data_IF_024979683495
#
_entry.id   IF_024979683495
#
_cell.length_a   1.000
_cell.length_b   1.000
_cell.length_c   1.000
_cell.angle_alpha   90.00
_cell.angle_beta   90.00
_cell.angle_gamma   90.00
#
_symmetry.space_group_name_H-M   'P 1'
#
loop_
_entity.id
_entity.type
_entity.pdbx_description
1 polymer ?
#
# COMPACT_ATOMS: atom_id res chain seq x y z
N UNK A 1 15.93 17.20 0.17
CA UNK A 1 15.21 17.89 1.58
C UNK A 1 13.94 17.28 1.94
N UNK A 2 13.82 16.74 3.16
CA UNK A 2 12.83 16.33 3.30
C UNK A 2 11.78 16.68 4.69
N UNK A 3 10.45 17.05 4.47
CA UNK A 3 9.88 17.50 5.56
C UNK A 3 8.73 16.27 6.49
N UNK A 4 8.89 16.14 7.97
CA UNK A 4 8.39 14.65 8.66
C UNK A 4 7.19 15.25 8.63
N UNK A 5 5.66 14.73 8.71
CA UNK A 5 4.20 14.96 9.53
C UNK A 5 3.68 13.90 10.73
N UNK A 6 3.76 13.90 11.77
CA UNK A 6 3.79 12.69 12.56
C UNK A 6 2.08 12.99 12.81
N UNK A 7 1.91 12.27 12.49
CA UNK A 7 0.19 11.96 13.13
C UNK A 7 0.40 11.50 14.58
N UNK A 8 -0.11 11.85 15.56
CA UNK A 8 0.31 11.41 17.11
C UNK A 8 -1.22 10.53 17.74
N UNK A 9 -1.08 9.91 18.06
CA UNK A 9 -1.98 8.85 19.08
C UNK A 9 -1.56 8.61 20.13
N UNK A 10 -1.75 6.86 20.19
CA UNK A 10 -1.11 5.79 21.89
C UNK A 10 0.46 5.95 20.93
N UNK A 11 0.63 5.35 19.84
CA UNK A 11 2.19 5.28 19.47
C UNK A 11 3.45 6.55 19.86
N UNK A 12 4.22 6.41 21.18
CA UNK A 12 5.49 7.20 21.01
C UNK A 12 6.50 6.63 20.43
N UNK A 13 7.29 5.58 20.98
CA UNK A 13 8.22 5.21 20.50
C UNK A 13 8.09 4.83 19.20
N UNK A 14 7.35 4.11 18.78
CA UNK A 14 7.35 3.97 17.04
C UNK A 14 7.69 5.16 16.20
N UNK A 15 6.85 6.08 16.82
CA UNK A 15 7.27 7.55 15.61
C UNK A 15 8.69 8.02 15.94
N UNK A 16 8.94 7.80 17.45
CA UNK A 16 10.34 8.27 17.61
C UNK A 16 11.27 7.63 16.29
N UNK A 17 10.93 6.36 16.42
CA UNK A 17 11.76 5.20 15.58
C UNK A 17 11.85 5.42 14.17
N UNK A 18 10.53 5.48 13.71
CA UNK A 18 10.08 6.07 12.27
C UNK A 18 10.47 7.02 12.00
N UNK A 19 11.17 8.42 13.13
CA UNK A 19 11.72 9.40 12.52
C UNK A 19 13.03 9.28 12.57
N UNK A 20 13.66 8.54 13.53
CA UNK A 20 15.46 8.25 13.53
C UNK A 20 15.72 7.23 12.54
N UNK A 21 14.63 6.51 12.04
CA UNK A 21 15.02 5.78 10.60
C UNK A 21 15.07 6.31 9.17
N UNK A 22 14.00 7.62 8.87
CA UNK A 22 14.44 8.92 8.20
C UNK A 22 15.42 9.36 8.28
N UNK A 23 15.45 10.08 9.66
CA UNK A 23 16.62 11.12 9.81
C UNK A 23 18.11 10.32 9.28
N UNK A 24 18.57 8.83 9.32
CA UNK A 24 19.32 8.62 8.86
C UNK A 24 19.63 8.18 7.20
N UNK A 25 18.65 8.38 6.81
CA UNK A 25 18.78 8.34 5.32
C UNK A 25 18.28 9.78 4.71
N UNK A 26 18.09 10.66 5.43
CA UNK A 26 17.38 12.03 4.63
C UNK A 26 17.94 13.04 5.83
N UNK A 27 18.61 14.30 4.51
CA UNK A 27 18.40 15.82 5.97
C UNK A 27 16.66 16.23 6.10
N UNK A 28 16.63 16.01 7.49
CA UNK A 28 15.43 16.55 7.84
C UNK A 28 15.21 18.38 7.88
N UNK A 29 14.43 18.60 7.82
CA UNK A 29 14.11 20.22 7.48
C UNK A 29 13.13 20.28 8.64
N UNK A 30 12.27 19.69 8.63
CA UNK A 30 11.13 20.51 9.47
C UNK A 30 10.23 18.84 10.27
N UNK A 31 10.10 19.40 11.58
CA UNK A 31 9.01 17.93 11.71
C UNK A 31 7.32 18.64 12.46
N UNK A 32 6.19 18.31 11.41
CA UNK A 32 5.12 18.60 11.91
C UNK A 32 4.36 17.00 12.74
N UNK A 33 4.42 17.73 14.23
CA UNK A 33 3.45 16.80 14.89
C UNK A 33 1.95 17.32 14.92
N UNK A 34 1.69 15.98 14.41
CA UNK A 34 -0.31 16.66 14.58
C UNK A 34 -0.73 15.93 15.73
N UNK A 35 -1.38 16.50 16.95
CA UNK A 35 -1.81 16.19 17.94
C UNK A 35 -3.36 15.87 17.84
N UNK A 36 -4.39 15.32 18.87
CA UNK A 36 -5.30 15.67 18.69
C UNK A 36 -6.03 16.30 19.75
N UNK A 37 -6.52 17.53 19.55
CA UNK A 37 -7.45 18.88 20.57
C UNK A 37 -8.46 18.26 20.99
N UNK A 38 -9.03 17.00 21.03
CA UNK A 38 -10.31 16.57 21.59
C UNK A 38 -9.96 16.64 22.83
N UNK A 39 -11.30 16.88 23.94
CA UNK A 39 -11.01 17.08 25.33
C UNK A 39 -11.32 15.52 25.89
N UNK A 40 -10.88 14.51 25.10
CA UNK A 40 -11.07 12.97 25.77
C UNK A 40 -10.14 12.29 25.63
N UNK A 41 -10.21 10.74 26.04
CA UNK A 41 -9.20 9.93 26.31
C UNK A 41 -7.96 9.95 25.05
N UNK A 42 -8.77 10.01 24.35
CA UNK A 42 -7.75 9.72 22.91
C UNK A 42 -7.15 10.88 22.88
N UNK A 43 -7.42 12.14 23.03
CA UNK A 43 -6.84 13.47 22.75
C UNK A 43 -6.18 13.75 24.01
N UNK A 44 -6.12 13.30 25.02
CA UNK A 44 -5.21 13.49 26.11
C UNK A 44 -3.95 12.70 25.83
N UNK A 45 -4.30 11.20 25.64
CA UNK A 45 -2.72 10.26 25.25
C UNK A 45 -2.29 10.96 24.07
N UNK A 46 -2.78 11.64 23.18
CA UNK A 46 -2.40 12.12 22.06
C UNK A 46 -1.32 13.47 22.43
N UNK A 47 -1.75 14.16 22.90
CA UNK A 47 -1.29 15.92 23.89
C UNK A 47 -0.08 14.94 24.39
N UNK A 48 -0.10 14.60 25.09
CA UNK A 48 0.68 14.00 26.26
C UNK A 48 2.03 13.67 25.16
N UNK A 49 1.69 12.51 24.00
CA UNK A 49 2.77 12.16 23.54
C UNK A 49 3.18 13.08 22.26
N UNK A 50 2.46 14.06 22.09
CA UNK A 50 2.90 15.33 21.20
C UNK A 50 4.28 15.91 21.87
N UNK A 51 3.59 16.14 22.98
CA UNK A 51 5.05 17.28 24.06
C UNK A 51 6.05 16.45 24.38
N UNK A 52 5.88 15.16 24.72
CA UNK A 52 6.85 14.21 24.98
C UNK A 52 7.95 13.83 23.50
N UNK A 53 7.40 14.02 22.60
CA UNK A 53 7.64 14.17 21.30
C UNK A 53 8.66 15.31 20.53
N UNK A 54 7.65 16.54 21.26
CA UNK A 54 8.69 17.92 20.87
C UNK A 54 9.46 17.59 21.56
N UNK A 55 9.52 17.47 22.76
CA UNK A 55 10.94 17.60 23.47
C UNK A 55 11.85 16.87 23.04
N UNK A 56 11.62 15.45 22.82
CA UNK A 56 12.76 14.70 22.86
C UNK A 56 12.63 14.54 20.65
N UNK A 57 12.81 15.20 19.97
CA UNK A 57 12.89 15.84 18.63
C UNK A 57 13.44 17.32 18.77
N UNK A 58 13.91 18.39 19.78
CA UNK A 58 14.21 19.15 19.61
C UNK A 58 15.62 19.39 19.89
N UNK A 59 16.62 19.38 18.47
CA UNK A 59 17.81 19.71 18.22
C UNK A 59 18.57 21.12 18.07
N UNK A 60 19.55 21.43 18.24
CA UNK A 60 20.33 22.71 18.02
C UNK A 60 19.56 23.10 16.46
N UNK A 61 19.13 24.55 17.11
CA UNK A 61 18.64 25.26 15.80
C UNK A 61 16.99 24.60 15.39
N UNK A 62 16.89 23.85 15.98
CA UNK A 62 15.27 23.15 15.27
C UNK A 62 14.49 22.37 16.16
N UNK A 63 13.03 22.84 16.43
CA UNK A 63 11.55 22.96 17.25
C UNK A 63 10.80 22.10 16.51
N UNK A 64 10.23 20.79 16.74
CA UNK A 64 8.79 20.48 16.09
C UNK A 64 8.13 21.47 15.82
N UNK A 65 7.09 20.96 14.82
CA UNK A 65 5.98 22.54 14.80
C UNK A 65 4.74 21.96 15.50
N UNK A 66 4.00 22.01 16.35
CA UNK A 66 2.77 21.35 17.33
C UNK A 66 1.34 22.12 16.38
N UNK A 67 0.67 21.08 15.71
CA UNK A 67 -0.55 21.49 15.07
C UNK A 67 -2.02 20.91 15.59
N UNK A 68 -2.52 21.18 16.47
CA UNK A 68 -3.88 20.68 17.17
C UNK A 68 -4.92 20.41 16.02
N UNK A 69 -5.32 19.18 16.18
CA UNK A 69 -6.25 18.86 14.90
C UNK A 69 -7.39 17.55 15.48
N UNK A 70 -8.94 17.12 14.86
CA UNK A 70 -9.68 16.63 14.90
C UNK A 70 -9.41 15.48 14.14
N UNK A 71 -8.60 14.37 14.67
CA UNK A 71 -8.26 12.89 13.60
C UNK A 71 -9.53 12.26 13.19
N UNK A 72 -11.20 12.54 13.91
CA UNK A 72 -12.02 11.78 13.61
C UNK A 72 -13.05 12.65 12.85
N UNK A 73 -12.53 14.14 12.23
CA UNK A 73 -13.09 14.89 11.22
C UNK A 73 -12.20 15.11 9.93
N UNK A 74 -13.02 13.88 9.35
CA UNK A 74 -12.13 13.77 7.92
C UNK A 74 -11.94 15.60 7.01
N UNK A 75 -12.57 16.26 7.15
CA UNK A 75 -12.75 18.01 7.00
C UNK A 75 -11.60 18.61 7.35
N UNK A 76 -11.49 18.45 8.33
CA UNK A 76 -10.64 19.32 9.56
C UNK A 76 -8.91 18.35 9.38
N UNK A 77 -8.91 16.97 9.15
CA UNK A 77 -7.75 15.94 8.64
C UNK A 77 -7.41 16.58 7.66
N UNK A 78 -8.09 16.65 6.64
CA UNK A 78 -7.74 16.89 4.87
C UNK A 78 -7.22 18.80 4.69
N UNK A 79 -8.56 19.34 5.56
CA UNK A 79 -7.77 21.04 5.32
C UNK A 79 -5.94 21.09 6.35
N UNK A 80 -5.94 20.39 7.69
CA UNK A 80 -4.88 20.85 8.05
C UNK A 80 -3.80 19.49 6.98
N UNK A 81 -3.35 18.89 6.82
CA UNK A 81 -2.95 18.38 5.71
C UNK A 81 -2.64 18.81 4.23
N UNK A 82 -3.60 19.20 4.16
CA UNK A 82 -3.65 20.20 2.33
C UNK A 82 -3.07 21.54 3.05
N UNK A 83 -3.23 21.94 3.72
CA UNK A 83 -2.52 22.82 4.18
C UNK A 83 -0.98 23.07 3.94
N UNK A 84 -0.46 22.21 4.65
CA UNK A 84 1.06 21.80 5.28
C UNK A 84 1.62 21.46 3.92
N UNK A 85 1.17 20.13 3.45
CA UNK A 85 1.66 19.06 1.87
C UNK A 85 1.49 20.55 0.97
N UNK A 86 0.86 21.51 0.81
CA UNK A 86 0.70 22.25 -0.25
C UNK A 86 1.77 23.43 -0.02
N UNK A 87 2.10 23.64 1.26
CA UNK A 87 3.20 24.77 1.73
C UNK A 87 4.18 23.63 1.56
N UNK A 88 4.64 23.06 1.67
CA UNK A 88 6.02 22.07 1.97
C UNK A 88 6.40 21.77 0.34
N UNK A 89 5.24 20.87 -0.35
CA UNK A 89 5.75 20.30 -1.46
C UNK A 89 6.06 21.99 -3.20
N UNK A 90 4.86 22.49 -2.89
CA UNK A 90 4.90 23.42 -4.43
C UNK A 90 5.91 24.76 -3.33
N UNK A 91 5.56 25.17 -2.14
CA UNK A 91 5.94 26.44 -2.14
C UNK A 91 7.42 26.59 -1.73
N UNK A 92 7.79 25.29 -0.62
CA UNK A 92 8.97 25.06 -0.05
C UNK A 92 9.66 23.91 -1.04
N UNK A 93 9.38 23.31 -2.51
CA UNK A 93 9.94 22.21 -3.16
C UNK A 93 10.76 21.00 -2.55
N UNK A 94 10.08 20.60 -1.29
CA UNK A 94 10.29 19.88 -0.05
C UNK A 94 9.54 18.53 -0.62
N UNK A 95 9.77 17.21 -0.49
CA UNK A 95 9.35 15.66 -0.05
C UNK A 95 8.87 15.72 0.76
N UNK A 96 7.51 15.43 1.22
CA UNK A 96 6.90 14.91 2.60
C UNK A 96 6.57 13.52 2.52
N UNK A 97 7.27 13.59 4.27
CA UNK A 97 6.69 11.77 4.53
C UNK A 97 5.90 11.97 5.67
N UNK A 98 4.96 11.36 5.16
CA UNK A 98 3.41 11.19 6.34
C UNK A 98 3.21 9.78 7.23
N UNK A 99 3.66 10.62 8.17
CA UNK A 99 3.59 9.24 9.72
C UNK A 99 2.10 8.35 9.98
N UNK A 100 1.73 7.54 9.26
CA UNK A 100 0.02 7.50 9.63
C UNK A 100 -0.06 6.03 10.69
N UNK A 101 0.97 5.85 11.96
CA UNK A 101 1.35 5.11 12.77
C UNK A 101 -0.42 5.06 13.10
N UNK A 102 0.09 5.97 14.18
CA UNK A 102 -1.25 6.36 15.48
C UNK A 102 -1.87 6.92 14.98
N UNK A 103 -2.90 6.97 14.10
CA UNK A 103 -4.00 7.74 13.87
C UNK A 103 -5.28 6.93 13.39
N UNK A 104 -6.27 7.96 13.29
CA UNK A 104 -7.80 7.40 12.70
C UNK A 104 -7.81 6.48 11.56
N UNK A 105 -9.53 6.08 11.20
CA UNK A 105 -9.59 5.55 10.19
C UNK A 105 -9.61 6.74 9.20
N UNK A 106 -10.57 7.79 9.22
CA UNK A 106 -10.61 9.70 9.19
C UNK A 106 -9.75 10.08 8.51
N UNK A 107 -8.74 10.11 9.44
CA UNK A 107 -7.32 10.65 9.48
C UNK A 107 -6.63 9.82 8.42
N UNK A 108 -5.92 8.74 7.71
CA UNK A 108 -5.50 8.00 7.28
C UNK A 108 -6.09 7.75 6.11
N UNK A 109 -7.43 7.74 5.76
CA UNK A 109 -8.50 8.26 4.65
C UNK A 109 -7.94 9.59 3.80
N UNK A 110 -8.22 10.69 4.92
CA UNK A 110 -7.59 11.80 4.21
C UNK A 110 -6.33 11.67 4.31
N UNK A 111 -4.93 11.50 4.64
CA UNK A 111 -4.23 11.28 4.43
C UNK A 111 -3.25 10.60 2.86
N UNK A 112 -3.95 9.54 2.69
CA UNK A 112 -4.04 8.82 1.26
C UNK A 112 -4.49 10.05 0.43
N UNK A 113 -5.82 10.44 0.27
CA UNK A 113 -6.20 11.58 -0.37
C UNK A 113 -5.14 12.34 -0.71
N UNK A 114 -5.19 13.82 0.46
CA UNK A 114 -3.89 14.63 0.09
C UNK A 114 -2.97 14.26 -0.59
N UNK A 115 -2.49 12.99 -0.14
CA UNK A 115 -0.74 12.20 -1.00
C UNK A 115 -0.87 12.02 -2.32
N UNK A 116 -2.26 11.77 -3.05
CA UNK A 116 -2.69 11.36 -4.34
C UNK A 116 -2.71 12.70 -4.76
N UNK A 117 -2.80 13.79 -4.59
CA UNK A 117 -2.96 14.90 -4.83
C UNK A 117 -1.39 16.03 -5.45
N UNK A 118 -0.40 14.89 -4.90
CA UNK A 118 0.96 15.27 -4.88
C UNK A 118 2.01 14.53 -5.05
N UNK A 119 2.67 14.80 -5.88
CA UNK A 119 4.13 13.88 -6.14
C UNK A 119 5.32 13.65 -5.36
N UNK A 120 5.55 14.24 -4.21
CA UNK A 120 6.43 14.26 -3.40
C UNK A 120 5.86 13.89 -2.27
N UNK A 121 4.39 13.02 -1.72
CA UNK A 121 4.00 12.84 -0.94
C UNK A 121 4.50 11.49 -1.08
N UNK A 122 5.06 10.74 0.26
CA UNK A 122 4.49 9.16 0.85
C UNK A 122 4.29 8.97 2.16
N UNK A 123 3.18 8.57 2.48
CA UNK A 123 3.17 7.65 3.44
C UNK A 123 3.55 6.43 3.74
N UNK A 124 4.34 6.33 5.47
CA UNK A 124 4.78 5.32 5.82
C UNK A 124 4.08 5.14 7.19
N UNK A 125 4.01 3.37 7.25
CA UNK A 125 3.23 3.28 8.97
C UNK A 125 4.74 2.15 9.42
N UNK A 126 4.71 2.24 10.58
CA UNK A 126 5.84 1.85 11.34
C UNK A 126 5.00 0.44 11.94
N UNK A 127 5.33 -0.62 11.73
CA UNK A 127 4.81 -1.48 12.02
C UNK A 127 5.20 -2.19 13.79
N UNK A 128 4.47 -2.63 14.66
CA UNK A 128 4.77 -2.48 15.68
C UNK A 128 5.52 -4.11 16.04
N UNK A 129 6.66 -4.26 16.91
CA UNK A 129 7.81 -5.18 17.30
C UNK A 129 6.48 -6.56 17.56
N UNK A 130 5.33 -6.05 18.53
CA UNK A 130 4.58 -6.33 18.84
C UNK A 130 2.98 -6.46 18.61
N UNK A 131 2.08 -7.38 18.58
CA UNK A 131 0.86 -7.12 18.54
C UNK A 131 0.00 -7.00 20.14
N UNK A 132 -1.45 -5.99 19.83
CA UNK A 132 -2.21 -6.24 20.73
C UNK A 132 -1.99 -4.36 21.46
N UNK A 133 -3.38 -3.97 22.12
CA UNK A 133 -4.13 -4.51 23.25
C UNK A 133 -5.75 -3.71 23.42
N UNK A 134 -6.06 -4.09 24.55
CA UNK A 134 -7.43 -3.27 25.25
C UNK A 134 -6.70 -1.88 25.04
N UNK A 135 -7.50 -0.95 25.21
CA UNK A 135 -7.16 0.55 26.15
C UNK A 135 -8.47 0.72 27.49
N UNK A 136 -7.78 0.87 28.62
CA UNK A 136 -8.86 1.31 29.98
C UNK A 136 -8.97 2.91 29.69
N UNK A 137 -9.70 3.09 31.07
CA UNK A 137 -10.18 4.62 30.93
C UNK A 137 -8.96 5.56 31.93
N UNK A 138 -8.89 6.86 31.26
CA UNK A 138 -7.87 7.79 32.03
C UNK A 138 -8.11 8.24 33.22
N UNK A 139 -7.16 8.33 34.22
CA UNK A 139 -7.42 8.59 35.95
C UNK A 139 -7.47 7.40 36.56
N UNK A 140 -7.64 6.28 35.88
CA UNK A 140 -7.13 4.78 36.54
C UNK A 140 -6.09 4.65 37.11
N UNK A 141 -5.41 4.13 38.01
CA UNK A 141 -4.41 3.65 38.31
C UNK A 141 -3.49 2.74 36.82
N UNK A 142 -4.55 1.48 36.38
CA UNK A 142 -4.03 0.86 35.49
C UNK A 142 -3.93 1.50 33.87
N UNK A 143 -4.13 2.63 33.94
CA UNK A 143 -4.35 3.51 32.43
C UNK A 143 -3.13 3.93 32.88
N UNK A 144 -2.23 4.31 33.65
CA UNK A 144 -0.96 4.67 33.52
C UNK A 144 0.16 3.84 33.01
N UNK A 145 0.00 2.45 33.87
CA UNK A 145 0.80 1.29 33.48
C UNK A 145 0.74 1.02 32.00
N UNK A 146 -0.28 0.71 31.75
CA UNK A 146 -1.44 0.20 30.32
C UNK A 146 -0.40 1.48 29.06
N UNK A 147 -0.68 2.69 29.44
CA UNK A 147 0.19 3.83 28.41
C UNK A 147 1.34 3.76 28.08
N UNK A 148 2.50 3.27 29.63
CA UNK A 148 3.26 3.35 29.61
C UNK A 148 3.64 1.98 28.72
N UNK A 149 3.27 1.14 29.10
CA UNK A 149 3.83 -0.21 27.79
C UNK A 149 3.53 0.21 26.56
N UNK A 150 2.05 0.67 26.05
CA UNK A 150 1.61 0.66 24.76
C UNK A 150 2.75 2.00 24.04
N UNK A 151 3.09 2.93 25.22
CA UNK A 151 4.18 3.89 24.35
C UNK A 151 5.37 3.59 23.87
N UNK A 152 5.54 2.42 24.80
CA UNK A 152 6.94 1.73 24.76
C UNK A 152 7.33 0.93 23.90
N UNK A 153 6.48 0.51 22.83
CA UNK A 153 6.60 -0.69 22.16
C UNK A 153 7.10 -0.21 20.99
N UNK A 154 8.46 -0.76 20.55
CA UNK A 154 9.36 -0.89 19.61
C UNK A 154 8.47 -0.84 18.11
N UNK A 155 9.08 -0.10 17.29
CA UNK A 155 8.83 -0.03 16.11
C UNK A 155 9.59 -0.91 14.97
N UNK A 156 9.40 -2.22 14.07
CA UNK A 156 9.91 -2.05 12.86
C UNK A 156 10.35 -0.98 12.00
N UNK A 157 11.26 -1.39 10.66
CA UNK A 157 11.05 -0.25 9.61
C UNK A 157 10.24 0.03 9.04
N UNK A 158 9.85 1.00 8.94
CA UNK A 158 8.78 1.91 8.24
C UNK A 158 8.44 1.35 6.84
N UNK A 159 7.01 1.43 6.68
CA UNK A 159 6.75 0.50 5.44
C UNK A 159 6.16 1.37 4.82
N UNK A 160 6.43 1.77 3.02
CA UNK A 160 5.91 2.94 2.80
C UNK A 160 4.59 2.58 2.45
N UNK A 161 3.29 3.13 2.20
CA UNK A 161 2.15 3.18 1.51
C UNK A 161 2.11 3.46 -0.14
N UNK A 162 2.24 2.78 -0.75
CA UNK A 162 3.01 2.81 -2.35
C UNK A 162 1.20 3.12 -2.72
N UNK A 163 1.23 4.14 -3.40
CA UNK A 163 -0.17 4.53 -4.25
C UNK A 163 0.41 4.48 -5.01
N UNK A 164 -0.61 4.72 -6.37
CA UNK A 164 -1.02 4.91 -7.78
C UNK A 164 -0.55 6.57 -7.93
N UNK A 165 0.48 6.54 -9.05
CA UNK A 165 0.68 8.19 -9.42
C UNK A 165 -0.39 9.17 -9.53
N UNK A 166 -0.38 10.48 -10.25
CA UNK A 166 -1.00 11.44 -10.70
C UNK A 166 -2.83 10.89 -10.82
N UNK A 167 -2.90 9.72 -11.28
CA UNK A 167 -4.18 9.16 -11.79
C UNK A 167 -4.42 7.93 -11.53
N UNK A 168 -6.03 7.56 -10.83
CA UNK A 168 -6.51 6.35 -10.33
C UNK A 168 -7.27 5.52 -12.02
N UNK A 169 -6.45 5.58 -13.00
CA UNK A 169 -6.77 5.74 -13.72
C UNK A 169 -6.80 3.31 -14.18
N UNK A 170 -7.45 2.99 -14.37
CA UNK A 170 -7.12 1.31 -14.50
C UNK A 170 -6.48 1.11 -16.06
N UNK A 171 -5.39 0.19 -15.85
CA UNK A 171 -5.14 -0.03 -16.87
C UNK A 171 -6.16 -0.85 -17.70
N UNK A 172 -5.56 -0.73 -19.03
CA UNK A 172 -6.68 -1.37 -20.26
C UNK A 172 -5.98 -2.63 -20.27
N UNK A 173 -6.71 -3.82 -21.30
CA UNK A 173 -6.15 -5.08 -21.62
C UNK A 173 -4.86 -5.18 -21.82
N UNK A 174 -4.73 -4.46 -22.92
CA UNK A 174 -3.19 -4.50 -23.69
C UNK A 174 -1.99 -3.40 -22.72
N UNK A 175 -2.00 -3.21 -21.44
CA UNK A 175 -1.31 -2.16 -20.69
C UNK A 175 -1.15 -3.50 -19.71
N UNK A 176 -2.27 -4.01 -19.01
CA UNK A 176 -2.22 -5.18 -18.12
C UNK A 176 -1.23 -6.59 -18.43
N UNK A 177 -1.57 -6.42 -19.54
CA UNK A 177 -0.75 -7.54 -20.65
C UNK A 177 1.19 -7.35 -20.35
N UNK A 178 1.21 -5.69 -20.41
CA UNK A 178 2.61 -5.45 -20.57
C UNK A 178 3.18 -4.88 -19.02
N UNK A 179 2.57 -4.88 -17.78
CA UNK A 179 2.58 -4.79 -16.37
C UNK A 179 2.60 -5.83 -16.13
N UNK A 180 1.93 -7.76 -16.39
CA UNK A 180 1.97 -8.66 -16.18
C UNK A 180 3.27 -9.55 -16.82
N UNK A 181 3.47 -9.36 -17.91
CA UNK A 181 4.56 -9.80 -18.64
C UNK A 181 6.25 -9.08 -17.39
N UNK A 182 5.85 -7.60 -17.59
CA UNK A 182 7.13 -7.18 -16.81
C UNK A 182 7.37 -8.09 -15.31
N UNK A 183 6.59 -7.72 -14.97
CA UNK A 183 6.25 -8.81 -13.51
C UNK A 183 6.53 -9.90 -13.23
N UNK A 184 6.78 -10.89 -14.71
CA UNK A 184 6.95 -12.29 -15.12
C UNK A 184 8.46 -12.33 -15.04
N UNK A 185 9.17 -11.27 -15.50
CA UNK A 185 10.64 -10.82 -16.09
C UNK A 185 11.48 -10.36 -14.61
N UNK A 186 11.10 -10.05 -13.81
CA UNK A 186 11.59 -9.57 -12.52
C UNK A 186 10.93 -8.07 -12.48
N UNK A 187 9.97 -7.74 -12.79
CA UNK A 187 9.67 -6.21 -13.27
C UNK A 187 10.75 -4.84 -13.74
N UNK A 188 11.37 -5.50 -14.71
CA UNK A 188 12.14 -4.76 -15.54
C UNK A 188 12.56 -5.47 -16.98
N UNK A 189 12.52 -4.05 -17.59
CA UNK A 189 12.95 -4.38 -19.14
C UNK A 189 13.79 -3.44 -19.62
N UNK A 190 15.26 -3.88 -20.21
CA UNK A 190 16.26 -2.78 -21.10
C UNK A 190 15.69 -2.16 -21.98
N UNK A 191 14.69 -2.35 -22.68
CA UNK A 191 14.35 -1.55 -23.42
C UNK A 191 12.00 -2.13 -24.01
N UNK A 192 11.75 -0.62 -24.49
CA UNK A 192 10.16 -1.24 -25.67
C UNK A 192 10.65 -2.61 -26.23
N UNK A 193 11.85 -2.89 -26.89
CA UNK A 193 11.85 -3.64 -27.86
C UNK A 193 11.57 -5.00 -26.98
N UNK A 194 12.69 -5.41 -26.06
CA UNK A 194 12.19 -6.49 -25.55
C UNK A 194 10.76 -7.28 -24.63
N UNK A 195 9.78 -5.65 -24.33
CA UNK A 195 8.54 -6.09 -24.08
C UNK A 195 7.81 -6.27 -24.84
N UNK A 196 8.14 -6.04 -26.46
CA UNK A 196 7.26 -6.52 -27.44
C UNK A 196 7.69 -8.01 -27.95
N UNK A 197 8.92 -8.05 -27.65
CA UNK A 197 8.96 -10.14 -27.93
C UNK A 197 8.74 -10.04 -26.89
N UNK A 198 8.71 -10.28 -25.40
CA UNK A 198 8.20 -11.12 -24.79
C UNK A 198 6.18 -11.26 -24.64
N UNK A 199 6.13 -10.37 -24.76
CA UNK A 199 4.52 -10.07 -25.24
C UNK A 199 4.09 -11.03 -27.06
N UNK A 200 4.90 -11.54 -27.49
CA UNK A 200 5.11 -12.37 -28.44
C UNK A 200 4.58 -11.18 -30.28
N UNK A 201 5.05 -10.06 -30.02
CA UNK A 201 4.76 -9.03 -31.07
C UNK A 201 5.76 -8.89 -32.25
N UNK A 202 5.93 -8.39 -33.50
CA UNK A 202 7.13 -8.04 -33.92
C UNK A 202 7.45 -7.13 -33.73
N UNK A 203 8.73 -6.99 -32.93
CA UNK A 203 9.34 -5.75 -33.05
C UNK A 203 9.75 -4.91 -33.97
N UNK A 204 10.33 -5.52 -35.11
CA UNK A 204 10.98 -4.74 -36.33
C UNK A 204 10.31 -3.97 -36.92
N UNK A 205 7.91 -3.81 -36.85
CA UNK A 205 7.38 -3.69 -37.35
C UNK A 205 6.84 -1.99 -36.74
N UNK A 206 7.17 -1.13 -37.24
CA UNK A 206 7.06 0.21 -36.95
C UNK A 206 5.58 0.45 -36.51
N UNK A 207 4.60 0.19 -36.94
CA UNK A 207 3.22 0.28 -36.27
C UNK A 207 3.17 -0.72 -35.02
N UNK A 208 3.64 -1.51 -34.67
CA UNK A 208 3.41 -2.52 -33.44
C UNK A 208 4.89 -1.57 -32.50
N UNK A 209 5.82 -0.80 -32.99
CA UNK A 209 7.11 0.24 -31.52
C UNK A 209 6.03 1.40 -31.55
N UNK A 210 5.85 1.95 -32.32
CA UNK A 210 4.35 2.92 -32.06
C UNK A 210 3.10 2.54 -31.17
N UNK A 211 2.50 1.87 -31.16
CA UNK A 211 1.52 0.92 -30.31
C UNK A 211 2.41 1.06 -28.99
N UNK A 212 3.30 0.20 -28.54
CA UNK A 212 4.09 -0.06 -27.80
C UNK A 212 4.77 1.10 -27.41
N UNK A 213 5.15 1.87 -27.83
CA UNK A 213 5.44 3.66 -27.31
C UNK A 213 4.54 4.09 -26.55
N UNK A 214 3.14 3.85 -27.14
CA UNK A 214 1.99 4.72 -26.72
C UNK A 214 1.40 4.39 -25.48
N UNK A 215 1.43 3.04 -25.10
CA UNK A 215 1.55 2.26 -23.74
C UNK A 215 1.94 2.30 -23.06
N UNK A 216 3.83 2.28 -23.01
CA UNK A 216 4.51 2.87 -21.97
C UNK A 216 4.43 4.01 -21.69
N UNK A 217 4.22 4.98 -22.41
CA UNK A 217 3.75 5.98 -22.41
C UNK A 217 2.39 6.62 -21.67
N UNK A 218 1.82 6.11 -21.61
CA UNK A 218 0.62 5.67 -20.45
C UNK A 218 0.74 5.31 -19.53
N UNK A 219 1.42 4.04 -19.08
CA UNK A 219 1.62 3.33 -18.23
C UNK A 219 2.54 4.35 -17.24
N UNK A 220 3.46 4.94 -17.68
CA UNK A 220 4.19 6.32 -17.07
C UNK A 220 3.26 7.26 -16.80
N UNK A 221 2.20 7.72 -17.62
CA UNK A 221 1.22 8.70 -16.64
C UNK A 221 0.77 8.43 -15.63
N UNK A 222 0.23 6.83 -15.77
CA UNK A 222 -0.55 6.70 -14.86
C UNK A 222 0.25 6.01 -13.51
N UNK A 223 1.50 6.14 -13.35
CA UNK A 223 2.42 5.97 -12.53
C UNK A 223 2.59 4.10 -12.22
N UNK A 224 2.36 3.29 -13.18
CA UNK A 224 2.85 2.36 -12.91
C UNK A 224 4.27 1.40 -14.04
N UNK A 225 4.46 2.56 -14.62
CA UNK A 225 6.22 2.13 -14.40
C UNK A 225 6.92 3.37 -14.73
N UNK A 226 8.36 3.22 -14.73
CA UNK A 226 8.77 4.62 -15.42
C UNK A 226 10.07 4.20 -15.73
N UNK A 227 10.55 4.95 -16.77
CA UNK A 227 11.29 5.22 -17.64
C UNK A 227 12.95 5.80 -17.19
N UNK A 228 14.40 4.59 -17.01
CA UNK A 228 15.25 5.02 -16.57
C UNK A 228 16.02 5.75 -18.00
N UNK A 229 16.73 7.00 -18.17
CA UNK A 229 17.64 7.19 -19.08
C UNK A 229 18.52 6.47 -19.22
N UNK A 230 19.17 5.38 -20.10
CA UNK A 230 20.26 4.67 -20.57
C UNK A 230 21.05 5.58 -22.01
N UNK A 231 21.91 5.25 -21.68
CA UNK A 231 23.30 6.01 -23.16
C UNK A 231 22.21 5.37 -24.61
N UNK A 232 21.93 4.65 -25.04
CA UNK A 232 21.40 4.13 -25.76
C UNK A 232 19.70 3.72 -25.90
N UNK A 233 19.39 3.38 -25.15
CA UNK A 233 17.89 2.97 -24.98
C UNK A 233 17.33 3.14 -23.14
N UNK A 234 16.06 3.75 -23.49
CA UNK A 234 14.83 3.59 -22.56
C UNK A 234 14.75 2.32 -21.31
N UNK A 235 15.39 2.48 -20.18
CA UNK A 235 15.18 1.03 -19.14
C UNK A 235 13.83 1.67 -18.86
N UNK A 236 12.57 0.57 -18.39
CA UNK A 236 11.57 0.63 -18.34
C UNK A 236 11.64 -0.76 -17.03
N UNK A 237 11.37 0.12 -15.84
CA UNK A 237 10.46 -0.51 -14.68
C UNK A 237 9.69 -0.65 -14.36
N UNK A 238 8.88 -1.59 -13.60
CA UNK A 238 7.44 -1.40 -12.96
C UNK A 238 7.91 -0.52 -11.01
N UNK A 239 7.08 0.56 -11.16
CA UNK A 239 7.35 1.18 -9.62
C UNK A 239 6.52 0.63 -8.99
N UNK A 240 6.64 0.71 -7.03
CA UNK A 240 6.40 -0.22 -6.25
C UNK A 240 5.22 -0.34 -6.57
N UNK A 241 4.21 0.27 -6.95
CA UNK A 241 2.64 0.60 -6.76
C UNK A 241 2.60 -0.56 -8.46
N UNK A 242 2.97 -0.61 -9.07
CA UNK A 242 3.10 -1.12 -10.42
C UNK A 242 3.30 -2.88 -10.37
N UNK A 243 4.36 -3.19 -9.38
CA UNK A 243 4.44 -4.19 -8.85
C UNK A 243 3.24 -5.19 -7.60
N UNK A 244 2.66 -3.83 -7.14
CA UNK A 244 1.36 -4.58 -6.45
C UNK A 244 0.49 -4.65 -7.22
N UNK A 245 0.31 -4.06 -8.08
CA UNK A 245 -0.58 -4.06 -9.09
C UNK A 245 -1.16 -5.02 -10.10
N UNK A 246 0.06 -5.95 -10.43
CA UNK A 246 0.81 -6.94 -11.48
C UNK A 246 0.59 -7.82 -10.64
N UNK A 247 0.78 -7.77 -9.16
CA UNK A 247 0.35 -9.42 -8.58
C UNK A 247 -1.09 -9.07 -7.87
N UNK A 248 -2.03 -8.35 -8.06
CA UNK A 248 -2.99 -8.03 -8.27
C UNK A 248 -3.94 -8.45 -9.11
N UNK A 249 -3.57 -8.42 -10.33
CA UNK A 249 -4.17 -8.94 -11.69
C UNK A 249 -3.41 -10.30 -12.15
N UNK A 250 -2.12 -10.78 -11.23
CA UNK A 250 -2.29 -12.49 -11.29
C UNK A 250 -3.39 -13.25 -10.77
N UNK A 251 -3.70 -12.49 -9.12
CA UNK A 251 -4.47 -13.09 -8.70
C UNK A 251 -6.18 -13.50 -9.14
N UNK A 252 -6.40 -11.59 -9.70
CA UNK A 252 -7.26 -11.58 -10.55
C UNK A 252 -7.73 -13.04 -11.47
N UNK A 253 -6.43 -13.34 -12.47
CA UNK A 253 -6.74 -14.33 -13.41
C UNK A 253 -6.81 -15.58 -12.94
N UNK A 254 -6.19 -15.81 -11.34
CA UNK A 254 -6.20 -17.10 -11.06
C UNK A 254 -7.79 -17.25 -10.97
N UNK A 255 -8.53 -16.01 -9.86
CA UNK A 255 -10.01 -16.22 -9.59
C UNK A 255 -10.62 -16.56 -10.98
N UNK A 256 -10.64 -15.61 -11.76
CA UNK A 256 -11.34 -15.82 -13.27
C UNK A 256 -11.06 -17.40 -13.31
N UNK A 257 -10.02 -17.65 -13.72
CA UNK A 257 -9.86 -19.35 -13.92
C UNK A 257 -11.13 -20.01 -13.37
N UNK A 258 -10.86 -20.22 -11.82
CA UNK A 258 -11.85 -20.49 -10.44
C UNK A 258 -13.07 -20.92 -11.16
N UNK A 259 -13.87 -19.78 -11.39
CA UNK A 259 -14.72 -19.23 -11.81
C UNK A 259 -15.56 -18.76 -12.86
N UNK A 260 -14.76 -19.26 -14.22
CA UNK A 260 -15.11 -19.62 -15.62
C UNK A 260 -15.60 -20.99 -15.72
N UNK A 261 -16.78 -21.05 -15.81
CA UNK A 261 -17.05 -23.35 -15.87
C UNK A 261 -15.98 -23.39 -16.88
N UNK A 262 -15.40 -24.57 -16.57
CA UNK A 262 -14.81 -25.38 -17.76
C UNK A 262 -16.16 -25.84 -18.47
N UNK A 263 -15.58 -25.93 -20.21
CA UNK A 263 -16.56 -26.08 -20.91
C UNK A 263 -16.62 -27.87 -20.73
N UNK A 264 -18.37 -28.21 -20.40
CA UNK A 264 -18.25 -29.86 -20.11
C UNK A 264 -17.77 -30.69 -21.37
N UNK A 265 -16.52 -31.86 -21.01
CA UNK A 265 -16.27 -32.26 -22.18
C UNK A 265 -17.48 -32.70 -23.13
N UNK A 266 -17.41 -32.37 -24.08
CA UNK A 266 -18.26 -33.27 -25.09
C UNK A 266 -17.47 -34.72 -25.71
N UNK A 267 -17.75 -35.56 -24.37
CA UNK A 267 -17.88 -37.23 -24.71
C UNK A 267 -18.64 -37.17 -25.89
N UNK A 268 -17.92 -37.27 -27.18
CA UNK A 268 -18.39 -38.19 -28.04
C UNK A 268 -18.22 -39.49 -28.04
N UNK A 269 -19.47 -39.77 -27.07
CA UNK A 269 -19.76 -41.07 -26.87
C UNK A 269 -19.98 -42.28 -27.84
N UNK A 270 -18.81 -43.02 -28.78
CA UNK A 270 -18.85 -43.64 -29.99
C UNK A 270 -19.28 -45.17 -29.45
N UNK A 271 -20.85 -45.07 -29.89
CA UNK A 271 -21.06 -46.55 -29.19
C UNK A 271 -21.05 -47.55 -29.34
N UNK A 272 -20.17 -48.38 -28.74
CA UNK A 272 -19.61 -49.79 -29.08
C UNK A 272 -20.73 -50.27 -27.97
N UNK A 273 -21.32 -51.04 -29.07
CA UNK A 273 -22.30 -52.14 -28.45
C UNK A 273 -21.67 -53.39 -28.17
N UNK A 274 -20.90 -53.20 -27.06
CA UNK A 274 -20.59 -54.71 -26.03
C UNK A 274 -19.53 -53.94 -24.88
N UNK A 275 -19.83 -53.88 -23.87
CA UNK A 275 -19.89 -54.54 -22.25
C UNK A 275 -20.39 -54.36 -21.29
N UNK A 276 -21.39 -54.93 -20.52
CA UNK A 276 -21.85 -54.46 -19.00
C UNK A 276 -19.91 -55.19 -18.35
N UNK A 277 -20.22 -54.74 -17.02
CA UNK A 277 -19.24 -54.59 -15.78
C UNK A 277 -17.86 -54.16 -15.55
N UNK A 278 -17.62 -53.85 -14.81
CA UNK A 278 -16.58 -53.27 -13.32
C UNK A 278 -16.63 -51.51 -13.24
N UNK A 279 -16.96 -50.72 -12.46
CA UNK A 279 -16.94 -50.87 -11.29
C UNK A 279 -15.66 -50.57 -10.53
N UNK A 280 -14.93 -48.94 -10.31
CA UNK A 280 -14.01 -48.38 -9.25
C UNK A 280 -13.63 -47.68 -10.15
N UNK A 281 -13.82 -46.11 -10.02
CA UNK A 281 -13.15 -44.96 -10.09
C UNK A 281 -13.56 -43.86 -8.92
N UNK A 282 -14.80 -44.16 -8.69
CA UNK A 282 -15.14 -42.76 -7.96
C UNK A 282 -14.95 -42.38 -6.32
N UNK A 283 -14.14 -43.22 -5.75
CA UNK A 283 -13.96 -43.17 -4.37
C UNK A 283 -12.61 -42.20 -4.02
N UNK A 284 -11.71 -41.22 -5.24
CA UNK A 284 -10.64 -40.81 -5.14
C UNK A 284 -10.59 -39.55 -5.31
N UNK A 285 -11.58 -38.98 -6.23
CA UNK A 285 -12.54 -37.53 -6.06
C UNK A 285 -13.35 -36.59 -5.10
N UNK A 286 -13.75 -37.31 -4.41
CA UNK A 286 -14.53 -36.97 -3.27
C UNK A 286 -13.97 -36.05 -2.19
N UNK A 287 -12.56 -37.01 -1.81
CA UNK A 287 -11.63 -36.65 -0.91
C UNK A 287 -10.83 -35.25 -0.72
N UNK A 288 -10.86 -34.86 -2.08
CA UNK A 288 -9.86 -33.37 -1.76
C UNK A 288 -10.75 -31.93 -2.18
N UNK A 289 -12.22 -32.31 -2.42
CA UNK A 289 -13.23 -31.15 -2.83
C UNK A 289 -13.63 -31.32 -0.95
N UNK A 290 -14.26 -32.14 -0.39
CA UNK A 290 -14.70 -32.34 1.19
C UNK A 290 -13.49 -30.89 2.14
N UNK A 291 -12.29 -31.17 1.71
CA UNK A 291 -11.11 -30.57 2.18
C UNK A 291 -11.20 -28.97 2.31
N UNK A 292 -11.70 -28.85 0.98
CA UNK A 292 -11.58 -27.10 0.51
C UNK A 292 -13.09 -26.35 1.23
N UNK A 293 -14.06 -27.37 1.29
CA UNK A 293 -15.29 -26.88 1.89
C UNK A 293 -15.34 -26.43 3.23
N UNK A 294 -14.65 -27.30 4.02
CA UNK A 294 -14.39 -27.47 5.41
C UNK A 294 -13.89 -25.74 6.10
N UNK A 295 -13.04 -25.27 5.03
CA UNK A 295 -12.26 -24.07 5.74
C UNK A 295 -13.07 -22.75 5.14
N UNK A 296 -14.00 -22.94 4.73
CA UNK A 296 -15.41 -21.56 4.65
C UNK A 296 -16.70 -21.50 5.19
N UNK A 297 -17.00 -23.23 5.85
CA UNK A 297 -18.31 -22.79 6.56
C UNK A 297 -18.05 -22.70 7.98
N UNK A 298 -17.20 -22.71 8.88
CA UNK A 298 -16.55 -22.20 10.23
C UNK A 298 -16.50 -20.42 9.99
N UNK A 299 -16.50 -19.65 9.12
CA UNK A 299 -16.60 -18.01 8.93
C UNK A 299 -18.26 -17.74 9.14
N UNK A 300 -19.12 -19.11 8.48
CA UNK A 300 -20.41 -18.08 8.63
C UNK A 300 -21.12 -18.63 9.97
N UNK A 301 -20.50 -19.49 10.69
CA UNK A 301 -21.24 -19.99 11.97
C UNK A 301 -21.08 -19.05 13.33
N UNK A 302 -20.13 -18.46 13.15
CA UNK A 302 -19.65 -17.60 14.63
C UNK A 302 -19.99 -15.93 14.54
N UNK A 303 -21.13 -15.86 13.98
CA UNK A 303 -22.09 -14.56 14.23
C UNK A 303 -23.19 -15.04 14.57
N UNK A 304 -23.37 -15.41 15.51
CA UNK A 304 -24.98 -15.13 16.38
C UNK A 304 -23.56 -14.77 17.96
#
# INVERSE_FOLDING_TARGET
>A
MVVLICMVGHDYQRILDGVNYWRRKYPIEAIHILYDRKKDKYGYASRRNAKDLEEALSFAGSKPILIGYNPQSYPDVFSTLYSIIRFEVMDMERRVLIDTTSTTKEAYGAAVTCALMFSDVTLYVVPPAERGWYIPEPGMPEYEEWFSKVRNVNGLDPQEIFLPGYRLENPKEDEERIVSILLAHGGVSDSIRSIIEWCGENPENAAVKNKYSRLIDSLVRKGLVREIPQAKVKRVELTPFGKILALGLKYYKARKEIHTPKPIPTYSVSIDEDRSTQLNEDLVFKSEIDNIRFRFERKAANKQ
#
